data_IF_914412748367
#
_entry.id   IF_914412748367
#
_cell.length_a   1.000
_cell.length_b   1.000
_cell.length_c   1.000
_cell.angle_alpha   90.00
_cell.angle_beta   90.00
_cell.angle_gamma   90.00
#
_symmetry.space_group_name_H-M   'P 1'
#
loop_
_entity.id
_entity.type
_entity.pdbx_description
1 polymer ?
#
# COMPACT_ATOMS: atom_id res chain seq x y z
N UNK A 1 -11.69 -15.23 -51.96
CA UNK A 1 -11.44 -15.49 -50.30
C UNK A 1 -10.17 -15.95 -49.94
N UNK A 2 -8.98 -15.28 -50.42
CA UNK A 2 -7.66 -15.34 -50.33
C UNK A 2 -6.60 -13.81 -49.55
N UNK A 3 -7.85 -13.18 -49.03
CA UNK A 3 -6.60 -12.21 -48.52
C UNK A 3 -7.16 -12.32 -47.03
N UNK A 4 -7.98 -13.16 -46.32
CA UNK A 4 -8.08 -13.23 -45.37
C UNK A 4 -6.95 -13.79 -44.31
N UNK A 5 -6.20 -14.48 -45.31
CA UNK A 5 -5.00 -15.82 -44.67
C UNK A 5 -3.46 -14.68 -44.30
N UNK A 6 -3.46 -13.84 -44.68
CA UNK A 6 -2.29 -12.90 -44.78
C UNK A 6 -2.13 -11.88 -43.29
N UNK A 7 -3.67 -12.21 -42.44
CA UNK A 7 -3.71 -11.42 -41.19
C UNK A 7 -3.23 -12.15 -40.26
N UNK A 8 -3.52 -13.51 -40.14
CA UNK A 8 -3.10 -14.57 -39.49
C UNK A 8 -1.77 -15.26 -39.51
N UNK A 9 -0.60 -14.67 -40.35
CA UNK A 9 0.61 -15.03 -40.33
C UNK A 9 1.55 -13.94 -39.22
N UNK A 10 0.27 -13.05 -38.70
CA UNK A 10 1.43 -11.87 -37.76
C UNK A 10 0.85 -11.84 -36.73
N UNK A 11 0.61 -12.85 -36.14
CA UNK A 11 -0.58 -13.10 -34.94
C UNK A 11 0.53 -13.71 -33.97
N UNK A 12 1.25 -14.45 -34.36
CA UNK A 12 2.28 -15.19 -33.74
C UNK A 12 3.23 -14.08 -32.17
N UNK A 13 3.54 -12.78 -32.85
CA UNK A 13 4.42 -11.67 -32.24
C UNK A 13 4.00 -10.77 -30.76
N UNK A 14 2.86 -11.49 -30.28
CA UNK A 14 2.27 -10.80 -29.14
C UNK A 14 2.78 -11.78 -27.95
N UNK A 15 3.37 -12.45 -28.18
CA UNK A 15 3.40 -13.86 -26.94
C UNK A 15 4.77 -13.44 -26.00
N UNK A 16 4.55 -12.85 -25.19
CA UNK A 16 5.28 -12.37 -23.79
C UNK A 16 5.76 -11.32 -23.80
N UNK A 17 5.00 -10.03 -23.38
CA UNK A 17 5.64 -8.79 -22.47
C UNK A 17 6.10 -9.88 -21.36
N UNK A 18 7.09 -10.51 -21.40
CA UNK A 18 7.31 -10.51 -19.55
C UNK A 18 7.26 -9.72 -18.88
N UNK A 19 6.89 -9.40 -17.75
CA UNK A 19 7.01 -8.45 -16.75
C UNK A 19 8.08 -8.78 -15.92
N UNK A 20 9.28 -7.88 -15.87
CA UNK A 20 10.22 -8.21 -15.41
C UNK A 20 9.92 -7.37 -13.69
N UNK A 21 9.27 -8.03 -12.73
CA UNK A 21 9.20 -7.64 -11.17
C UNK A 21 10.76 -7.74 -10.90
N UNK A 22 11.21 -6.51 -10.75
CA UNK A 22 12.42 -6.18 -9.32
C UNK A 22 12.15 -6.88 -8.14
N UNK A 23 12.97 -8.10 -8.12
CA UNK A 23 12.84 -8.47 -6.70
C UNK A 23 14.19 -8.20 -5.59
N UNK A 24 14.97 -7.98 -6.18
CA UNK A 24 15.78 -7.26 -5.06
C UNK A 24 15.69 -7.15 -3.67
N UNK A 25 14.70 -5.86 -3.49
CA UNK A 25 14.38 -5.48 -2.10
C UNK A 25 13.76 -6.51 -1.39
N UNK A 26 12.53 -7.58 -2.00
CA UNK A 26 12.06 -8.57 -1.14
C UNK A 26 12.92 -9.82 -1.13
N UNK A 27 13.79 -10.27 -1.55
CA UNK A 27 14.91 -11.13 -1.39
C UNK A 27 15.92 -10.99 -0.83
N UNK A 28 15.89 -9.36 -0.26
CA UNK A 28 17.15 -8.83 0.86
C UNK A 28 16.35 -9.14 1.83
N UNK A 29 14.97 -8.33 2.09
CA UNK A 29 14.33 -8.62 3.28
C UNK A 29 14.28 -9.17 4.04
N UNK A 30 13.56 -10.73 3.18
CA UNK A 30 12.85 -11.45 3.61
C UNK A 30 14.79 -12.48 3.75
N UNK A 31 15.52 -12.68 3.61
CA UNK A 31 16.80 -13.13 4.00
C UNK A 31 17.27 -12.26 5.25
N UNK A 32 17.32 -10.97 5.41
CA UNK A 32 17.50 -10.62 6.80
C UNK A 32 16.59 -10.98 7.78
N UNK A 33 15.18 -10.91 7.72
CA UNK A 33 14.34 -11.51 8.71
C UNK A 33 14.01 -13.00 8.50
N UNK A 34 14.66 -13.77 8.13
CA UNK A 34 14.22 -15.20 7.77
C UNK A 34 14.27 -16.15 8.85
N UNK A 35 14.99 -15.63 10.17
CA UNK A 35 14.84 -16.12 11.12
C UNK A 35 13.94 -15.79 12.41
N UNK A 36 13.06 -14.54 12.15
CA UNK A 36 12.08 -13.62 12.59
C UNK A 36 10.78 -14.66 12.53
N UNK A 37 10.46 -15.36 13.86
CA UNK A 37 9.06 -15.86 14.08
C UNK A 37 7.97 -14.95 13.77
N UNK A 38 8.01 -15.06 12.43
CA UNK A 38 6.42 -14.00 12.31
C UNK A 38 4.96 -14.18 12.34
N UNK A 39 4.65 -15.33 13.65
CA UNK A 39 3.72 -15.82 14.60
C UNK A 39 3.56 -14.54 15.48
N UNK A 40 4.72 -14.37 16.15
CA UNK A 40 4.79 -13.63 17.40
C UNK A 40 4.41 -12.02 16.54
N UNK A 41 4.19 -11.52 15.36
CA UNK A 41 3.55 -10.21 15.29
C UNK A 41 2.23 -10.28 15.10
N UNK A 42 1.41 -10.12 16.35
CA UNK A 42 -0.07 -10.19 16.41
C UNK A 42 -0.72 -9.28 14.99
N UNK A 43 -0.05 -8.03 15.20
CA UNK A 43 -0.71 -7.19 14.27
C UNK A 43 -0.67 -7.52 12.64
N UNK A 44 0.16 -8.42 11.87
CA UNK A 44 0.74 -8.75 10.82
C UNK A 44 1.23 -7.51 10.17
N UNK A 45 1.96 -6.61 11.23
CA UNK A 45 2.15 -5.93 10.23
C UNK A 45 3.56 -5.51 11.08
N UNK A 46 5.20 -5.54 10.81
CA UNK A 46 6.31 -5.28 11.31
C UNK A 46 7.03 -3.89 10.72
N UNK A 47 6.90 -2.82 10.97
CA UNK A 47 7.72 -1.57 10.61
C UNK A 47 8.96 -1.99 10.11
N UNK A 48 9.86 -2.58 10.23
CA UNK A 48 11.45 -2.70 10.23
C UNK A 48 11.52 -4.01 9.50
N UNK A 49 10.38 -4.42 9.09
CA UNK A 49 10.40 -5.29 8.19
C UNK A 49 10.11 -4.34 6.43
N UNK A 50 9.43 -3.29 6.67
CA UNK A 50 8.89 -2.50 5.62
C UNK A 50 9.97 -1.57 4.82
N UNK A 51 9.41 -1.17 3.54
CA UNK A 51 10.74 -0.21 3.23
C UNK A 51 9.81 1.10 3.69
N UNK A 52 10.32 1.63 4.56
CA UNK A 52 9.98 3.45 5.33
C UNK A 52 9.67 3.95 3.94
N UNK A 53 8.55 5.05 3.18
CA UNK A 53 8.00 5.97 2.78
C UNK A 53 8.04 7.59 3.52
N UNK A 54 7.82 7.05 4.97
CA UNK A 54 7.28 8.38 5.84
C UNK A 54 7.00 7.54 7.24
N UNK A 55 7.51 8.40 8.72
CA UNK A 55 7.58 8.07 9.54
C UNK A 55 5.97 8.00 9.74
N UNK A 56 5.68 6.78 10.39
CA UNK A 56 4.22 6.54 10.64
C UNK A 56 3.93 6.62 11.98
N UNK A 57 5.34 6.68 12.88
CA UNK A 57 5.15 7.18 14.28
C UNK A 57 4.95 8.28 14.89
N UNK A 58 5.18 9.62 13.57
CA UNK A 58 4.61 10.60 13.69
C UNK A 58 3.01 10.67 13.82
N UNK A 59 2.58 9.94 13.06
CA UNK A 59 0.70 9.92 13.07
C UNK A 59 0.38 9.13 13.94
N UNK A 60 0.20 9.26 15.23
CA UNK A 60 0.22 8.58 16.41
C UNK A 60 -1.39 8.98 16.98
N UNK A 61 -2.31 9.94 16.12
CA UNK A 61 -3.45 10.43 16.66
C UNK A 61 -3.37 11.48 17.53
N UNK A 62 -1.74 12.10 17.92
CA UNK A 62 -1.73 13.12 18.65
C UNK A 62 -1.37 14.10 17.70
N UNK A 63 -2.49 15.17 17.79
CA UNK A 63 -2.31 16.64 16.48
C UNK A 63 -1.49 17.10 16.93
N UNK A 64 0.02 17.84 16.08
CA UNK A 64 0.41 18.35 16.33
C UNK A 64 0.90 19.49 15.32
N UNK A 65 0.98 20.59 15.57
CA UNK A 65 1.59 21.98 14.64
C UNK A 65 2.43 21.15 13.35
N UNK A 66 3.28 19.70 13.60
CA UNK A 66 3.96 19.28 12.36
C UNK A 66 3.29 18.06 11.83
N UNK A 67 2.64 17.44 12.26
CA UNK A 67 1.09 16.42 11.49
C UNK A 67 -0.16 16.93 10.48
N UNK A 68 0.57 17.82 9.30
CA UNK A 68 -0.52 18.39 8.42
C UNK A 68 -0.76 16.64 7.48
N UNK A 69 -1.54 16.62 7.01
CA UNK A 69 -2.08 15.20 6.16
C UNK A 69 -2.84 15.74 4.98
N UNK A 70 -1.81 14.96 3.91
CA UNK A 70 -2.13 15.78 2.28
C UNK A 70 -2.35 14.17 1.88
N UNK A 71 -2.80 14.08 0.51
CA UNK A 71 -2.52 12.66 -0.31
C UNK A 71 -1.58 12.11 -0.64
N UNK A 72 -0.49 12.67 -0.62
CA UNK A 72 0.94 12.31 -0.55
C UNK A 72 1.54 11.38 0.25
N UNK A 73 1.12 12.26 1.92
CA UNK A 73 1.63 12.25 2.88
C UNK A 73 0.71 10.33 3.62
N UNK A 74 -0.55 10.89 2.75
CA UNK A 74 -1.74 9.72 3.53
C UNK A 74 -1.14 8.34 2.24
N UNK A 75 -0.82 8.69 1.38
CA UNK A 75 -0.33 7.28 -0.10
C UNK A 75 0.95 6.53 1.18
N UNK A 76 2.30 7.96 1.49
CA UNK A 76 3.13 7.16 2.07
C UNK A 76 3.08 6.18 3.43
N UNK A 77 2.02 7.03 4.08
CA UNK A 77 1.58 6.16 5.34
C UNK A 77 1.00 4.37 4.86
N UNK A 78 0.40 4.30 3.75
CA UNK A 78 -0.08 3.37 3.63
C UNK A 78 0.89 1.93 2.57
N UNK A 79 1.72 2.95 1.68
CA UNK A 79 2.88 1.75 1.27
C UNK A 79 3.80 1.93 2.61
N UNK A 80 4.21 2.38 3.67
CA UNK A 80 5.23 2.04 4.39
C UNK A 80 4.33 1.32 5.53
N UNK A 81 2.88 0.99 5.60
CA UNK A 81 2.25 -0.18 6.24
C UNK A 81 2.29 -1.11 5.36
N UNK A 82 1.81 -1.18 4.12
CA UNK A 82 1.81 -2.43 3.18
C UNK A 82 3.03 -3.38 3.23
N UNK A 83 4.36 -2.25 3.14
CA UNK A 83 5.33 -2.94 2.51
C UNK A 83 5.86 -3.54 4.27
N UNK A 84 5.52 -3.62 5.31
CA UNK A 84 5.69 -3.85 6.36
C UNK A 84 5.10 -5.23 6.67
N UNK A 85 4.61 -5.52 6.03
CA UNK A 85 3.17 -6.42 6.16
C UNK A 85 4.21 -8.19 6.19
N UNK A 86 4.36 -8.42 7.04
CA UNK A 86 4.79 -10.27 7.32
C UNK A 86 3.89 -11.55 7.01
N UNK A 87 2.63 -10.97 7.15
CA UNK A 87 1.92 -12.47 6.77
C UNK A 87 1.05 -11.94 5.06
N UNK A 88 0.82 -12.92 4.72
CA UNK A 88 0.03 -12.65 3.48
C UNK A 88 -1.38 -12.46 3.53
N UNK A 89 -1.96 -12.42 4.34
CA UNK A 89 -3.36 -12.42 4.22
C UNK A 89 -3.75 -10.94 4.28
N UNK A 90 -5.02 -10.50 3.82
CA UNK A 90 -5.61 -9.13 3.26
C UNK A 90 -6.45 -8.95 4.69
N UNK A 91 -6.86 -9.80 5.33
CA UNK A 91 -8.26 -9.44 6.34
C UNK A 91 -7.92 -7.79 7.23
N UNK A 92 -6.73 -7.85 7.32
CA UNK A 92 -6.71 -6.83 7.98
C UNK A 92 -5.73 -5.70 7.32
N UNK A 93 -5.38 -5.18 6.06
CA UNK A 93 -5.27 -4.50 5.21
C UNK A 93 -5.75 -4.44 3.93
N UNK A 94 -6.90 -3.09 3.67
CA UNK A 94 -7.15 -3.37 2.17
C UNK A 94 -6.70 -2.86 1.12
N UNK A 95 -7.07 -3.34 -0.22
CA UNK A 95 -6.17 -2.69 -1.20
C UNK A 95 -5.63 -1.34 -1.46
N UNK A 96 -5.23 -0.54 -2.12
CA UNK A 96 -5.08 0.55 -2.30
C UNK A 96 -5.94 1.36 -2.75
N UNK A 97 -6.70 0.62 -3.59
CA UNK A 97 -7.52 1.55 -4.79
C UNK A 97 -9.07 1.01 -3.48
N UNK A 98 -9.01 0.35 -2.79
CA UNK A 98 -10.48 0.13 -2.05
C UNK A 98 -10.43 1.16 -1.04
N UNK A 99 -9.34 1.53 -0.31
CA UNK A 99 -8.54 2.45 0.74
C UNK A 99 -8.59 3.92 0.15
N UNK A 100 -8.28 4.09 -0.91
CA UNK A 100 -8.11 5.39 -1.80
C UNK A 100 -9.89 5.51 -2.25
N UNK A 101 -10.28 4.57 -2.83
CA UNK A 101 -12.01 5.20 -3.20
C UNK A 101 -12.79 5.28 -1.20
N UNK A 102 -12.53 4.58 -0.65
CA UNK A 102 -13.05 4.81 1.03
C UNK A 102 -13.36 6.05 1.53
N UNK A 103 -12.04 6.50 1.11
CA UNK A 103 -11.53 7.79 1.52
C UNK A 103 -11.62 9.02 0.31
N UNK A 104 -11.66 8.85 -0.10
CA UNK A 104 -12.06 10.14 -1.30
C UNK A 104 -13.62 10.36 -1.09
N UNK A 105 -14.54 8.74 -0.87
CA UNK A 105 -15.79 9.15 -0.97
C UNK A 105 -16.51 9.29 0.80
N UNK A 106 -15.73 9.22 1.73
CA UNK A 106 -16.01 9.92 3.18
C UNK A 106 -15.63 11.22 2.65
N UNK A 107 -14.71 11.64 2.35
CA UNK A 107 -14.36 13.50 2.56
C UNK A 107 -15.35 13.84 1.59
N UNK A 108 -15.70 13.38 0.43
CA UNK A 108 -16.84 13.79 -0.86
C UNK A 108 -18.24 14.37 0.72
N UNK A 109 -18.67 12.79 0.93
CA UNK A 109 -20.13 13.34 1.45
C UNK A 109 -19.85 13.86 3.03
N UNK A 110 -18.98 14.00 3.64
CA UNK A 110 -18.66 15.43 4.60
C UNK A 110 -18.69 16.39 4.34
N UNK A 111 -18.30 17.03 2.99
CA UNK A 111 -18.00 18.38 2.49
C UNK A 111 -19.30 18.60 1.45
N UNK A 112 -20.26 17.89 1.61
CA UNK A 112 -21.12 18.09 0.05
C UNK A 112 -22.18 18.80 0.35
N UNK A 113 -22.36 18.96 1.79
CA UNK A 113 -23.43 20.08 2.44
C UNK A 113 -22.68 21.38 3.00
N UNK A 114 -21.66 21.40 3.10
CA UNK A 114 -21.00 22.36 3.96
C UNK A 114 -19.93 23.35 4.00
N UNK A 115 -19.55 24.29 3.31
CA UNK A 115 -18.00 24.91 3.03
C UNK A 115 -17.96 25.53 4.27
N UNK A 116 -16.21 24.86 4.61
CA UNK A 116 -15.17 24.99 5.55
C UNK A 116 -15.22 24.26 6.26
N UNK A 117 -15.54 22.64 5.91
CA UNK A 117 -15.09 21.15 6.87
C UNK A 117 -13.52 21.23 6.41
N UNK A 118 -12.96 20.80 7.34
CA UNK A 118 -11.78 20.35 7.00
C UNK A 118 -11.81 18.55 7.88
N UNK A 119 -12.20 17.57 6.50
CA UNK A 119 -11.86 16.51 7.24
C UNK A 119 -10.13 16.27 7.61
N UNK A 120 -9.96 15.98 8.55
CA UNK A 120 -8.52 15.35 8.97
C UNK A 120 -8.86 13.42 8.99
N UNK A 121 -8.67 13.25 7.87
CA UNK A 121 -8.77 11.52 7.58
C UNK A 121 -7.67 10.27 8.09
N UNK A 122 -7.89 10.04 9.33
CA UNK A 122 -6.85 8.91 9.90
C UNK A 122 -6.95 7.73 9.22
N UNK A 123 -6.00 6.92 9.34
CA UNK A 123 -5.68 5.45 9.25
C UNK A 123 -5.23 4.41 10.29
N UNK A 124 -6.38 3.71 10.94
CA UNK A 124 -6.09 3.23 12.63
C UNK A 124 -5.52 1.91 11.67
N UNK A 125 -3.78 1.50 12.21
CA UNK A 125 -3.36 0.22 12.30
C UNK A 125 -2.71 0.28 13.29
N UNK A 126 -2.90 -1.66 13.52
CA UNK A 126 -2.28 -1.51 14.91
C UNK A 126 -0.59 -2.01 14.19
N UNK A 127 0.42 -2.00 14.52
CA UNK A 127 1.76 -2.38 13.81
C UNK A 127 2.94 -2.42 15.00
N UNK A 128 3.68 -3.35 14.53
CA UNK A 128 4.82 -3.63 15.83
C UNK A 128 6.11 -2.78 15.03
N UNK A 129 7.24 -2.90 16.22
CA UNK A 129 8.28 -2.71 16.20
C UNK A 129 9.35 -3.33 16.65
N UNK A 130 10.42 -3.72 16.20
CA UNK A 130 11.38 -4.28 17.03
C UNK A 130 12.38 -3.12 18.05
N UNK A 131 12.29 -3.63 19.71
CA UNK A 131 13.44 -2.33 20.01
C UNK A 131 14.76 -1.93 19.79
#
# INVERSE_FOLDING_TARGET
MKKIYLCLLFTPFVLNAQINIDRTWKDAINRTFQHLDKTKVQSGILLDYGMEFTNVTAYNGVLTDSTDINTNVLGDIYKTLFMSKVVADTVHTPTFDRYAYNWAKARFNATKDSSGIYILSGLLYEYQKLD
#
